data_IF_545380502096
#
_entry.id   IF_545380502096
#
_cell.length_a   1.000
_cell.length_b   1.000
_cell.length_c   1.000
_cell.angle_alpha   90.00
_cell.angle_beta   90.00
_cell.angle_gamma   90.00
#
_symmetry.space_group_name_H-M   'P 1'
#
loop_
_entity.id
_entity.type
_entity.pdbx_description
1 polymer ?
#
# COMPACT_ATOMS: atom_id res chain seq x y z
N UNK A 1 2.65 13.93 -2.21
CA UNK A 1 2.65 12.62 -2.00
C UNK A 1 3.06 12.42 -0.97
N UNK A 2 2.25 11.24 -0.07
CA UNK A 2 2.42 10.91 1.33
C UNK A 2 2.42 9.71 1.88
N UNK A 3 2.55 8.96 3.00
CA UNK A 3 2.76 7.54 3.27
C UNK A 3 2.03 7.33 4.59
N UNK A 4 0.69 7.70 5.00
CA UNK A 4 -0.01 7.77 6.48
C UNK A 4 -0.84 6.32 6.81
N UNK A 5 -0.71 6.36 7.84
CA UNK A 5 -1.50 5.24 8.71
C UNK A 5 -0.74 4.46 8.45
N UNK A 6 0.58 4.02 8.36
CA UNK A 6 1.08 2.84 7.97
C UNK A 6 1.25 1.80 9.31
N UNK A 7 1.03 0.78 9.62
CA UNK A 7 0.91 -0.09 10.41
C UNK A 7 1.90 -1.79 10.19
N UNK A 8 3.00 -2.05 10.71
CA UNK A 8 3.52 -3.08 10.64
C UNK A 8 3.07 -4.43 11.94
N UNK A 9 2.47 -5.20 11.08
CA UNK A 9 1.62 -6.17 12.08
C UNK A 9 2.45 -7.25 12.70
N UNK A 10 3.47 -7.93 11.50
CA UNK A 10 4.09 -9.08 11.51
C UNK A 10 5.39 -8.73 10.57
N UNK A 11 6.81 -9.24 10.72
CA UNK A 11 7.79 -9.13 10.59
C UNK A 11 7.66 -10.16 9.04
N UNK A 12 8.31 -10.18 8.07
CA UNK A 12 8.36 -10.93 7.06
C UNK A 12 10.19 -11.23 6.56
N UNK A 13 10.12 -12.17 6.02
CA UNK A 13 11.30 -13.00 6.70
C UNK A 13 11.93 -13.23 5.10
N UNK A 14 12.63 -13.65 4.94
CA UNK A 14 13.46 -14.46 3.68
C UNK A 14 12.56 -15.58 3.30
N UNK A 15 12.47 -15.69 1.85
CA UNK A 15 11.79 -16.79 1.56
C UNK A 15 10.42 -16.44 1.36
N UNK A 16 9.88 -15.85 1.92
CA UNK A 16 8.34 -15.79 2.59
C UNK A 16 7.99 -14.79 1.22
N UNK A 17 6.30 -15.34 0.49
CA UNK A 17 5.87 -14.70 -0.58
C UNK A 17 4.73 -13.64 0.35
N UNK A 18 4.75 -12.37 -0.21
CA UNK A 18 3.87 -11.67 -0.09
C UNK A 18 2.49 -11.21 -1.04
N UNK A 19 1.68 -10.94 -0.88
CA UNK A 19 1.08 -9.99 -2.16
C UNK A 19 0.42 -8.96 -1.67
N UNK A 20 0.18 -7.74 -2.36
CA UNK A 20 -0.20 -6.60 -1.93
C UNK A 20 -1.43 -6.37 -2.97
N UNK A 21 -2.83 -5.82 -2.19
CA UNK A 21 -3.88 -5.46 -2.45
C UNK A 21 -4.08 -4.17 -2.29
N UNK A 22 -4.33 -3.69 -3.56
CA UNK A 22 -4.00 -1.84 -3.44
C UNK A 22 -5.57 -1.62 -4.28
N UNK A 23 -6.47 -0.37 -3.50
CA UNK A 23 -7.59 -0.27 -3.34
C UNK A 23 -7.58 1.41 -3.79
N UNK A 24 -7.88 1.70 -4.96
CA UNK A 24 -8.36 3.14 -5.34
C UNK A 24 -9.40 3.94 -4.14
N UNK A 25 -8.74 4.93 -3.82
CA UNK A 25 -9.89 5.77 -2.79
C UNK A 25 -10.21 6.36 -3.58
N UNK A 26 -9.69 7.76 -4.22
CA UNK A 26 -10.15 9.10 -4.47
C UNK A 26 -8.43 9.41 -5.51
N UNK A 27 -8.86 10.74 -6.56
CA UNK A 27 -7.82 11.45 -7.13
C UNK A 27 -8.63 12.69 -7.01
N UNK A 28 -7.44 13.55 -6.85
CA UNK A 28 -7.80 14.95 -7.29
C UNK A 28 -6.49 15.66 -7.78
N UNK A 29 -7.14 16.34 -9.09
CA UNK A 29 -6.35 16.51 -9.80
C UNK A 29 -5.26 15.46 -10.78
N UNK A 30 -4.24 15.40 -10.79
CA UNK A 30 -3.14 14.61 -10.92
C UNK A 30 -2.21 13.53 -9.76
N UNK A 31 -3.22 14.07 -8.10
CA UNK A 31 -2.91 13.17 -7.37
C UNK A 31 -4.17 12.04 -7.06
N UNK A 32 -3.37 10.23 -7.05
CA UNK A 32 -4.24 9.51 -6.61
C UNK A 32 -3.85 9.20 -5.42
N UNK A 33 -4.72 8.78 -4.31
CA UNK A 33 -5.00 8.05 -3.20
C UNK A 33 -5.41 6.70 -3.41
N UNK A 34 -4.82 5.45 -2.77
CA UNK A 34 -4.75 4.04 -2.17
C UNK A 34 -4.79 3.80 -1.00
N UNK A 35 -5.24 3.34 -0.89
CA UNK A 35 -5.20 1.69 0.27
C UNK A 35 -4.69 0.34 -0.06
N UNK A 36 -3.33 0.76 0.46
CA UNK A 36 -2.68 -0.64 0.54
C UNK A 36 -2.56 -2.12 1.64
N UNK A 37 -3.03 -2.85 1.30
CA UNK A 37 -2.88 -3.97 2.75
C UNK A 37 -2.26 -5.43 1.79
N UNK A 38 -0.94 -5.50 2.55
CA UNK A 38 0.00 -6.74 2.20
C UNK A 38 -0.34 -7.67 3.21
N UNK A 39 -0.17 -8.92 2.57
CA UNK A 39 -0.28 -10.66 3.07
C UNK A 39 0.43 -11.13 2.88
N UNK A 40 0.63 -12.01 3.83
CA UNK A 40 1.44 -13.12 3.96
C UNK A 40 0.61 -14.32 3.42
N UNK A 41 -0.15 -14.65 2.94
CA UNK A 41 -0.77 -16.13 2.48
C UNK A 41 -1.91 -15.41 2.66
N UNK A 42 -3.01 -15.69 3.46
CA UNK A 42 -3.93 -15.51 4.37
C UNK A 42 -3.62 -14.27 5.75
N UNK A 43 -2.85 -13.85 5.76
CA UNK A 43 -2.43 -12.76 6.75
C UNK A 43 -1.83 -11.33 6.68
N UNK A 44 -2.51 -10.99 6.97
CA UNK A 44 -1.80 -9.13 6.93
C UNK A 44 -1.27 -9.00 8.04
N UNK A 45 -0.15 -9.20 6.81
CA UNK A 45 1.37 -8.65 8.13
C UNK A 45 1.35 -6.37 7.66
N UNK A 46 1.26 -6.22 6.95
CA UNK A 46 1.26 -4.79 6.57
C UNK A 46 -0.22 -3.90 6.10
N UNK A 47 -0.32 -2.52 6.01
CA UNK A 47 -1.32 -1.87 5.99
C UNK A 47 -0.92 -0.76 6.09
N UNK A 48 -1.08 0.67 4.71
CA UNK A 48 -0.81 1.73 4.38
C UNK A 48 -1.99 3.08 3.67
N UNK A 49 -2.06 4.00 4.13
CA UNK A 49 -3.11 4.78 3.16
C UNK A 49 -1.70 5.54 2.25
N UNK A 50 -1.69 5.22 0.80
CA UNK A 50 -0.54 6.08 0.49
C UNK A 50 -1.27 6.98 -0.76
N UNK A 51 0.07 8.04 -1.30
CA UNK A 51 -0.64 9.05 -2.35
C UNK A 51 0.29 8.79 -3.62
N UNK A 52 -0.07 8.68 -4.58
CA UNK A 52 1.40 9.21 -5.80
C UNK A 52 0.69 10.15 -7.06
N UNK A 53 1.23 10.92 -7.77
CA UNK A 53 0.95 11.65 -8.54
C UNK A 53 1.52 11.46 -10.11
N UNK A 54 0.43 11.07 -11.30
CA UNK A 54 1.14 10.81 -12.33
C UNK A 54 1.37 12.09 -12.89
N UNK A 55 2.91 12.13 -13.46
CA UNK A 55 3.09 12.88 -14.67
C UNK A 55 4.08 12.58 -15.79
N UNK A 56 3.65 13.21 -16.58
CA UNK A 56 4.49 13.13 -17.95
C UNK A 56 5.11 13.91 -17.97
N UNK A 57 6.32 13.44 -18.39
CA UNK A 57 8.29 13.65 -18.35
C UNK A 57 8.03 14.40 -20.14
#
# INVERSE_FOLDING_TARGET
>A
MSVNKAKFRKPILPNEKVSFEVKFINSVRDVYKFEGTCFKENIKVSEAEFSAMITYK
#
